data_IF_230935041690
#
_entry.id   IF_230935041690
#
_cell.length_a   1.000
_cell.length_b   1.000
_cell.length_c   1.000
_cell.angle_alpha   90.00
_cell.angle_beta   90.00
_cell.angle_gamma   90.00
#
_symmetry.space_group_name_H-M   'P 1'
#
loop_
_entity.id
_entity.type
_entity.pdbx_description
1 polymer ?
#
# COMPACT_ATOMS: atom_id res chain seq x y z
N UNK A 1 -6.50 -22.88 15.73
CA UNK A 1 -5.55 -23.12 14.68
C UNK A 1 -4.59 -21.39 15.36
N UNK A 2 -3.23 -21.53 15.62
CA UNK A 2 -2.45 -20.83 15.83
C UNK A 2 -2.32 -20.15 14.52
N UNK A 3 -1.97 -19.25 14.19
CA UNK A 3 -1.55 -18.67 12.86
C UNK A 3 -0.36 -18.44 12.70
N UNK A 4 0.81 -19.16 12.44
CA UNK A 4 1.88 -18.99 12.33
C UNK A 4 2.59 -17.64 12.28
N UNK A 5 3.22 -16.57 12.76
CA UNK A 5 3.63 -15.12 12.49
C UNK A 5 4.21 -15.37 11.26
N UNK A 6 3.69 -14.54 10.46
CA UNK A 6 4.17 -14.17 8.96
C UNK A 6 5.41 -13.49 9.39
N UNK A 7 6.58 -14.03 9.07
CA UNK A 7 7.98 -13.71 8.98
C UNK A 7 8.08 -12.13 8.20
N UNK A 8 7.87 -11.04 7.93
CA UNK A 8 7.88 -10.29 6.97
C UNK A 8 8.88 -11.09 5.96
N UNK A 9 8.65 -10.77 4.87
CA UNK A 9 9.87 -11.27 3.70
C UNK A 9 10.56 -10.29 3.79
N UNK A 10 11.70 -11.10 4.19
CA UNK A 10 13.50 -10.11 4.43
C UNK A 10 13.54 -8.84 3.19
N UNK A 11 13.63 -7.94 3.67
CA UNK A 11 13.64 -6.55 3.27
C UNK A 11 15.05 -6.29 1.74
N UNK A 12 15.45 -7.83 2.20
CA UNK A 12 16.59 -7.72 0.95
C UNK A 12 16.19 -8.38 -0.02
N UNK A 13 16.48 -7.95 -1.36
CA UNK A 13 15.98 -8.51 -3.04
C UNK A 13 16.71 -10.07 -2.98
N UNK A 14 15.24 -10.77 -2.92
CA UNK A 14 15.67 -11.57 -4.04
C UNK A 14 16.20 -12.09 -5.20
N UNK A 15 17.42 -12.69 -5.22
CA UNK A 15 17.84 -12.52 -6.76
C UNK A 15 16.46 -13.38 -7.48
N UNK A 16 16.07 -13.10 -8.81
CA UNK A 16 15.56 -13.40 -9.81
C UNK A 16 15.27 -14.66 -10.19
N UNK A 17 14.59 -15.25 -10.32
CA UNK A 17 15.13 -16.91 -10.65
C UNK A 17 15.88 -16.82 -12.14
N UNK A 18 15.86 -16.43 -13.07
CA UNK A 18 16.93 -15.93 -14.03
C UNK A 18 18.23 -16.10 -13.61
N UNK A 19 18.69 -15.63 -12.62
CA UNK A 19 20.34 -15.55 -12.48
C UNK A 19 21.01 -14.03 -13.07
N UNK A 20 19.63 -12.94 -13.63
CA UNK A 20 19.91 -11.70 -13.53
C UNK A 20 20.83 -11.41 -12.65
N UNK A 21 21.95 -10.38 -12.59
CA UNK A 21 22.44 -9.45 -11.71
C UNK A 21 21.22 -8.56 -11.52
N UNK A 22 20.99 -7.76 -10.12
CA UNK A 22 19.94 -6.79 -10.07
C UNK A 22 20.58 -6.04 -9.18
N UNK A 23 20.79 -4.57 -9.86
CA UNK A 23 21.66 -3.53 -8.38
C UNK A 23 20.53 -2.82 -7.78
N UNK A 24 20.97 -2.73 -6.33
CA UNK A 24 20.57 -1.95 -5.48
C UNK A 24 20.30 -1.02 -4.79
N UNK A 25 20.03 -0.07 -6.05
CA UNK A 25 20.55 1.21 -6.16
C UNK A 25 19.75 2.06 -6.39
N UNK A 26 18.74 1.67 -6.56
CA UNK A 26 16.87 2.86 -6.48
C UNK A 26 16.56 3.12 -5.10
N UNK A 27 16.00 4.61 -5.46
CA UNK A 27 15.49 5.00 -4.34
C UNK A 27 13.71 4.41 -4.06
N UNK A 28 13.37 4.45 -3.08
CA UNK A 28 11.91 3.81 -2.64
C UNK A 28 11.16 4.34 -2.90
N UNK A 29 10.49 3.80 -4.06
CA UNK A 29 9.14 4.75 -4.20
C UNK A 29 8.22 4.97 -3.65
N UNK A 30 7.72 6.40 -4.08
CA UNK A 30 6.78 6.80 -2.94
C UNK A 30 5.26 7.65 -2.66
N UNK A 31 4.08 7.35 -2.40
CA UNK A 31 2.97 7.68 -2.73
C UNK A 31 2.98 9.48 -2.82
N UNK A 32 2.41 9.59 -4.07
CA UNK A 32 2.42 11.22 -4.64
C UNK A 32 1.28 12.10 -3.45
N UNK A 33 0.67 11.37 -2.63
CA UNK A 33 -0.48 11.73 -1.51
C UNK A 33 0.50 11.71 -0.73
N UNK A 34 0.39 12.43 0.76
CA UNK A 34 0.76 12.02 1.95
C UNK A 34 0.40 11.30 2.60
N UNK A 35 1.38 10.09 3.02
CA UNK A 35 1.04 8.56 3.53
C UNK A 35 0.76 9.26 4.91
N UNK A 36 -0.08 7.93 5.18
CA UNK A 36 -0.22 8.04 7.28
C UNK A 36 0.76 7.82 7.41
N UNK A 37 1.24 8.56 8.60
CA UNK A 37 2.55 7.95 9.64
C UNK A 37 1.83 7.03 10.69
N UNK A 38 2.31 6.52 10.56
CA UNK A 38 2.43 4.81 11.43
C UNK A 38 3.59 4.84 12.48
N UNK A 39 3.91 6.33 12.85
CA UNK A 39 5.16 6.41 13.60
C UNK A 39 4.49 6.14 15.08
N UNK A 40 2.99 6.33 15.16
CA UNK A 40 1.90 6.64 16.52
C UNK A 40 2.31 5.14 17.37
N UNK A 41 2.04 4.29 16.17
CA UNK A 41 1.14 2.68 16.33
C UNK A 41 2.82 2.03 16.55
N UNK A 42 3.14 1.76 17.41
CA UNK A 42 5.02 1.16 17.37
C UNK A 42 4.55 -0.13 17.20
N UNK A 43 3.55 -1.34 17.56
CA UNK A 43 3.75 -2.34 17.16
C UNK A 43 3.22 -3.01 15.71
N UNK A 44 2.62 -1.92 14.91
CA UNK A 44 2.60 -1.93 13.58
C UNK A 44 3.73 -2.29 12.72
N UNK A 45 3.65 -3.15 11.84
CA UNK A 45 5.05 -4.03 10.83
C UNK A 45 5.37 -3.34 9.98
N UNK A 46 4.24 -1.82 9.45
CA UNK A 46 4.26 -1.02 7.98
C UNK A 46 5.04 0.08 8.15
N UNK A 47 6.10 0.58 6.72
CA UNK A 47 6.24 1.53 6.85
C UNK A 47 5.46 2.77 7.24
N UNK A 48 4.25 2.63 6.56
CA UNK A 48 3.20 3.65 6.18
C UNK A 48 1.83 2.73 6.60
N UNK A 49 0.96 3.66 5.84
CA UNK A 49 -0.24 3.44 5.81
C UNK A 49 -1.02 4.01 4.48
N UNK A 50 -1.95 3.82 3.47
CA UNK A 50 -2.77 3.94 2.22
C UNK A 50 -4.05 4.11 2.74
N UNK A 51 -5.17 5.21 2.44
CA UNK A 51 -6.04 5.60 2.88
C UNK A 51 -6.80 5.74 1.26
N UNK A 52 -8.46 5.46 1.19
CA UNK A 52 -9.02 5.70 0.21
C UNK A 52 -8.71 7.48 -0.69
N UNK A 53 -7.97 8.15 -0.14
CA UNK A 53 -7.47 9.36 -0.27
C UNK A 53 -6.37 9.12 -1.28
N UNK A 54 -5.39 8.24 -1.01
CA UNK A 54 -4.54 8.25 -1.49
C UNK A 54 -4.86 7.38 -2.43
N UNK A 55 -5.77 6.17 -2.79
CA UNK A 55 -6.10 5.13 -3.84
C UNK A 55 -7.38 5.91 -4.71
N UNK A 56 -7.63 6.46 -4.96
CA UNK A 56 -8.81 6.70 -5.50
C UNK A 56 -8.90 8.04 -6.06
N UNK A 57 -8.83 8.13 -7.71
CA UNK A 57 -9.38 6.86 -8.37
C UNK A 57 -8.02 5.90 -9.27
N UNK A 58 -6.64 6.51 -8.85
CA UNK A 58 -6.00 5.37 -8.67
C UNK A 58 -4.87 6.22 -7.91
N UNK A 59 -3.93 5.04 -7.68
CA UNK A 59 -2.91 5.54 -7.05
C UNK A 59 -1.59 5.66 -7.49
N UNK A 60 -1.21 7.15 -7.38
CA UNK A 60 0.03 7.63 -7.88
C UNK A 60 1.07 7.25 -7.10
N UNK A 61 2.08 6.18 -7.72
CA UNK A 61 3.84 6.25 -7.12
C UNK A 61 4.75 7.26 -7.29
N UNK A 62 5.84 7.55 -7.03
CA UNK A 62 6.41 8.55 -7.08
C UNK A 62 8.00 7.80 -7.66
N UNK A 63 8.82 7.70 -8.48
CA UNK A 63 10.31 7.65 -8.71
C UNK A 63 11.17 8.72 -8.86
N UNK A 64 11.93 9.08 -8.03
CA UNK A 64 12.83 9.60 -7.92
C UNK A 64 13.71 9.53 -8.94
N UNK A 65 14.40 10.97 -9.73
CA UNK A 65 15.31 10.61 -10.67
C UNK A 65 16.41 9.68 -10.07
N UNK A 66 16.47 8.47 -10.63
CA UNK A 66 17.81 7.34 -11.26
C UNK A 66 19.24 8.07 -11.52
N UNK A 67 20.32 7.82 -11.17
CA UNK A 67 21.45 7.68 -11.37
C UNK A 67 21.77 7.92 -12.88
N UNK A 68 22.06 6.38 -14.36
CA UNK A 68 21.64 6.57 -15.29
C UNK A 68 19.86 6.31 -15.59
N UNK A 69 19.78 7.18 -15.96
CA UNK A 69 18.60 7.88 -17.06
C UNK A 69 18.51 7.23 -18.44
N UNK A 70 17.68 7.05 -19.06
CA UNK A 70 17.42 7.05 -20.62
C UNK A 70 16.20 6.91 -20.95
N UNK A 71 16.25 7.71 -21.88
CA UNK A 71 14.57 7.70 -22.63
C UNK A 71 14.55 6.04 -23.16
N UNK A 72 13.09 6.02 -22.67
CA UNK A 72 12.58 4.51 -22.63
C UNK A 72 12.92 3.03 -21.55
N UNK A 73 14.08 3.83 -20.79
CA UNK A 73 14.06 2.96 -19.25
C UNK A 73 12.45 2.91 -18.97
N UNK A 74 12.32 1.32 -18.44
CA UNK A 74 10.64 1.40 -18.35
C UNK A 74 10.71 1.14 -16.43
N UNK A 75 10.24 1.53 -15.63
CA UNK A 75 9.99 1.38 -14.39
C UNK A 75 8.95 0.82 -14.10
N UNK A 76 8.87 0.00 -13.00
CA UNK A 76 7.89 -1.04 -12.83
C UNK A 76 7.75 -0.90 -11.20
N UNK A 77 6.18 -1.38 -10.63
CA UNK A 77 5.83 -1.55 -9.24
C UNK A 77 6.01 -2.81 -9.17
N UNK A 78 6.56 -3.08 -8.21
CA UNK A 78 6.05 -5.11 -7.80
C UNK A 78 5.29 -5.28 -6.81
N UNK A 79 4.45 -6.38 -6.22
CA UNK A 79 4.16 -7.21 -5.03
C UNK A 79 5.38 -8.04 -4.72
N UNK A 80 5.14 -8.82 -3.38
CA UNK A 80 5.89 -9.65 -3.03
C UNK A 80 5.20 -11.01 -3.47
N UNK A 81 4.05 -10.90 -4.26
CA UNK A 81 3.55 -12.09 -4.64
C UNK A 81 3.59 -12.43 -6.05
N UNK A 82 3.82 -11.34 -6.59
CA UNK A 82 3.66 -11.13 -8.79
C UNK A 82 5.01 -11.43 -9.22
N UNK A 83 4.86 -12.55 -9.92
CA UNK A 83 5.74 -12.69 -10.85
C UNK A 83 6.05 -11.38 -12.02
N UNK A 84 4.97 -10.78 -12.00
CA UNK A 84 4.45 -9.68 -12.83
C UNK A 84 4.41 -8.18 -12.21
N UNK A 85 4.84 -7.20 -12.50
CA UNK A 85 4.76 -5.68 -12.46
C UNK A 85 3.20 -5.74 -11.93
N UNK A 86 3.08 -4.70 -10.92
CA UNK A 86 1.18 -4.67 -10.55
C UNK A 86 1.10 -3.12 -11.13
N UNK A 87 2.21 -2.22 -12.06
CA UNK A 87 1.69 -1.45 -13.22
C UNK A 87 3.42 -1.35 -12.91
N UNK A 88 3.48 -0.45 -14.63
CA UNK A 88 4.65 -0.23 -15.07
C UNK A 88 4.73 1.33 -16.22
N UNK A 89 5.53 1.59 -16.80
CA UNK A 89 5.34 2.75 -17.32
C UNK A 89 6.66 3.22 -18.15
N UNK A 90 6.92 3.74 -19.30
CA UNK A 90 8.13 4.04 -19.79
C UNK A 90 8.89 5.51 -19.42
N UNK A 91 10.03 5.53 -19.49
CA UNK A 91 10.98 7.12 -19.39
C UNK A 91 10.17 7.82 -21.12
N UNK A 92 9.21 8.88 -21.14
CA UNK A 92 9.30 9.51 -22.18
C UNK A 92 10.23 10.85 -22.40
N UNK A 93 10.36 11.70 -20.82
CA UNK A 93 11.52 12.61 -20.84
C UNK A 93 12.22 12.21 -19.91
N UNK A 94 13.81 12.78 -20.57
CA UNK A 94 14.44 12.45 -19.24
C UNK A 94 15.19 13.94 -18.71
N UNK A 95 14.07 15.14 -18.95
CA UNK A 95 14.76 15.89 -17.85
C UNK A 95 13.77 16.17 -16.92
N UNK A 96 12.76 15.25 -16.18
CA UNK A 96 11.76 15.33 -14.91
C UNK A 96 12.85 14.66 -13.79
N UNK A 97 12.33 15.75 -12.81
CA UNK A 97 12.91 15.25 -11.26
C UNK A 97 12.35 13.77 -10.74
N UNK A 98 11.13 13.68 -11.43
CA UNK A 98 10.73 12.58 -10.86
C UNK A 98 9.15 11.85 -11.73
N UNK A 99 9.22 10.64 -11.82
CA UNK A 99 8.39 9.63 -12.76
C UNK A 99 7.17 9.12 -11.99
N UNK A 100 6.23 10.00 -12.00
CA UNK A 100 4.81 9.09 -11.93
C UNK A 100 4.25 7.71 -12.41
N UNK A 101 3.91 6.80 -11.67
CA UNK A 101 3.18 5.60 -12.33
C UNK A 101 1.85 5.68 -11.68
N UNK A 102 1.04 5.03 -12.52
CA UNK A 102 -0.19 5.29 -11.81
C UNK A 102 -0.59 3.75 -12.07
N UNK A 103 -1.58 3.45 -11.25
CA UNK A 103 -1.89 2.00 -10.51
C UNK A 103 -3.34 2.46 -10.72
N UNK A 104 -4.27 1.46 -11.43
CA UNK A 104 -5.94 1.86 -11.44
C UNK A 104 -6.23 1.19 -10.12
N UNK A 105 -7.42 1.98 -9.49
CA UNK A 105 -7.73 1.70 -8.70
C UNK A 105 -8.55 0.24 -8.40
N UNK A 106 -8.79 -0.59 -9.13
CA UNK A 106 -9.41 -1.64 -9.19
C UNK A 106 -8.27 -2.70 -9.28
N UNK A 107 -6.98 -2.35 -9.35
CA UNK A 107 -5.85 -3.14 -9.30
C UNK A 107 -5.16 -3.04 -8.34
N UNK A 108 -5.31 -2.32 -7.76
CA UNK A 108 -4.29 -1.81 -5.65
C UNK A 108 -4.88 -3.11 -5.21
N UNK A 109 -3.98 -3.72 -4.49
CA UNK A 109 -4.12 -4.48 -3.42
C UNK A 109 -4.42 -3.96 -2.06
N UNK A 110 -5.90 -4.71 -1.37
CA UNK A 110 -5.53 -4.24 0.16
C UNK A 110 -4.86 -5.15 1.58
N UNK A 111 -4.91 -4.42 2.09
CA UNK A 111 -4.38 -5.28 3.56
C UNK A 111 -3.01 -4.81 3.78
N UNK A 112 -2.17 -5.78 4.00
CA UNK A 112 -1.01 -5.70 4.41
C UNK A 112 -0.26 -6.33 2.92
N UNK A 113 0.44 -5.50 2.31
CA UNK A 113 1.41 -5.26 1.22
C UNK A 113 2.45 -4.75 1.14
N UNK A 114 3.58 -5.91 0.37
CA UNK A 114 4.83 -5.65 0.15
C UNK A 114 5.02 -4.57 -1.29
N UNK A 115 6.00 -3.74 -1.10
CA UNK A 115 5.93 -2.83 -2.59
C UNK A 115 7.35 -2.73 -2.76
N UNK A 116 7.97 -2.99 -3.98
CA UNK A 116 9.39 -2.71 -4.68
C UNK A 116 9.41 -2.07 -5.28
N UNK A 117 10.02 -0.97 -5.99
CA UNK A 117 10.51 -0.43 -7.26
C UNK A 117 11.60 -1.03 -8.33
N UNK A 118 11.00 -1.21 -9.18
CA UNK A 118 12.21 -1.87 -9.78
C UNK A 118 12.42 -1.11 -11.56
N UNK A 119 13.70 -0.71 -11.74
CA UNK A 119 13.81 -0.32 -13.26
C UNK A 119 14.71 -0.65 -14.18
N UNK A 120 13.67 -0.95 -15.04
CA UNK A 120 14.49 -1.85 -16.39
C UNK A 120 15.02 -0.66 -17.84
N UNK A 121 16.68 -1.39 -17.95
CA UNK A 121 17.22 -0.19 -18.88
C UNK A 121 16.65 -0.76 -20.11
N UNK A 122 16.49 0.36 -21.11
CA UNK A 122 16.61 0.31 -22.29
C UNK A 122 18.17 -0.22 -22.90
N UNK A 123 18.09 -1.34 -23.73
CA UNK A 123 19.27 -2.05 -24.05
C UNK A 123 20.12 -2.61 -22.90
N UNK A 124 21.19 -2.68 -23.13
CA UNK A 124 22.65 -3.65 -22.22
C UNK A 124 22.73 -2.94 -21.16
N UNK A 125 22.05 -3.71 -19.98
CA UNK A 125 22.41 -3.05 -18.47
C UNK A 125 21.52 -3.96 -17.60
N UNK A 126 22.25 -3.70 -16.62
CA UNK A 126 21.64 -4.40 -14.76
C UNK A 126 20.34 -3.71 -14.62
N UNK A 127 19.09 -4.28 -14.19
CA UNK A 127 18.01 -3.57 -14.18
C UNK A 127 18.61 -3.19 -12.24
N UNK A 128 17.77 -1.97 -12.23
CA UNK A 128 17.93 -1.49 -10.85
C UNK A 128 16.39 -1.42 -9.90
N UNK A 129 17.18 -2.13 -8.45
CA UNK A 129 15.64 -2.09 -7.47
C UNK A 129 15.91 -1.36 -6.53
N UNK A 130 14.40 -0.96 -6.02
CA UNK A 130 14.94 -0.18 -4.69
C UNK A 130 14.48 -1.13 -3.56
N UNK A 131 14.72 -1.14 -2.40
CA UNK A 131 14.63 -1.67 -1.35
C UNK A 131 13.22 -1.96 -1.02
N UNK A 132 12.35 -3.29 -0.32
CA UNK A 132 10.98 -3.30 -0.20
C UNK A 132 10.30 -3.09 0.86
N UNK A 133 9.27 -2.72 0.76
CA UNK A 133 8.51 -1.50 1.91
C UNK A 133 7.14 -2.57 2.19
N UNK A 134 6.65 -2.37 3.56
CA UNK A 134 5.15 -3.21 3.73
C UNK A 134 4.81 -1.57 4.32
N UNK A 135 3.41 -1.67 3.56
CA UNK A 135 2.40 -0.77 3.28
C UNK A 135 1.36 -1.38 3.66
N UNK A 136 0.52 -0.80 4.70
CA UNK A 136 -1.17 -1.24 4.95
C UNK A 136 -2.25 -0.43 4.03
N UNK A 137 -2.38 -1.13 3.29
CA UNK A 137 -3.76 -0.14 2.72
C UNK A 137 -5.20 -0.49 2.92
N UNK A 138 -6.18 0.23 3.02
CA UNK A 138 -7.59 0.26 3.84
C UNK A 138 -8.04 1.54 3.26
N UNK A 139 -9.00 0.83 2.06
CA UNK A 139 -9.69 2.20 1.34
C UNK A 139 -11.43 1.18 2.04
N UNK A 140 -11.88 1.14 2.63
CA UNK A 140 -12.67 0.45 3.31
C UNK A 140 -13.07 1.76 4.29
N UNK A 141 -14.66 2.32 4.18
CA UNK A 141 -14.78 3.29 4.90
C UNK A 141 -15.73 2.29 6.23
N UNK A 142 -14.93 2.00 7.61
CA UNK A 142 -16.00 1.43 8.53
C UNK A 142 -17.42 1.84 9.33
N UNK A 143 -17.44 3.52 8.91
CA UNK A 143 -19.18 3.67 8.92
C UNK A 143 -19.63 3.91 7.58
N UNK A 144 -19.14 3.13 6.54
CA UNK A 144 -20.19 3.22 5.34
C UNK A 144 -19.74 4.58 4.64
N UNK A 145 -20.82 4.62 3.22
CA UNK A 145 -20.83 5.94 2.68
C UNK A 145 -22.54 6.41 3.14
N UNK A 146 -22.49 7.49 3.83
CA UNK A 146 -23.72 8.17 4.85
C UNK A 146 -24.58 8.23 3.21
N UNK A 147 -25.83 7.57 3.59
CA UNK A 147 -27.30 7.44 2.48
C UNK A 147 -28.14 8.38 2.61
N UNK A 148 -27.83 9.27 3.79
CA UNK A 148 -28.65 10.35 4.20
C UNK A 148 -29.08 11.59 3.51
N UNK A 149 -30.22 11.56 2.43
CA UNK A 149 -30.10 12.36 1.55
C UNK A 149 -30.08 13.65 2.21
N UNK A 150 -29.78 14.30 3.11
CA UNK A 150 -29.55 15.63 3.68
C UNK A 150 -28.28 15.23 4.13
N UNK A 151 -27.49 15.72 3.75
CA UNK A 151 -25.49 15.77 4.93
C UNK A 151 -25.80 17.46 5.54
N UNK A 152 -26.14 17.55 6.99
CA UNK A 152 -25.41 18.33 7.92
C UNK A 152 -26.45 18.20 8.85
N UNK A 153 -27.56 17.64 9.09
CA UNK A 153 -28.50 17.52 9.82
C UNK A 153 -27.89 16.64 11.23
N UNK A 154 -28.02 16.28 12.86
CA UNK A 154 -27.36 15.66 13.39
C UNK A 154 -28.00 14.25 13.32
N UNK A 155 -27.82 13.39 12.08
CA UNK A 155 -28.61 12.33 12.38
C UNK A 155 -27.55 11.51 11.81
N UNK A 156 -27.70 10.33 12.71
CA UNK A 156 -26.87 8.93 12.73
C UNK A 156 -26.65 8.59 11.40
N UNK A 157 -25.35 7.90 11.37
CA UNK A 157 -24.59 7.54 10.69
C UNK A 157 -24.82 6.20 10.29
N UNK A 158 -25.28 5.82 9.51
CA UNK A 158 -25.81 4.31 8.87
C UNK A 158 -25.37 3.36 8.33
N UNK A 159 -23.42 3.05 8.82
CA UNK A 159 -23.33 2.44 8.83
C UNK A 159 -22.22 1.88 9.54
N UNK A 160 -22.01 2.36 10.97
CA UNK A 160 -21.14 1.78 11.87
C UNK A 160 -21.68 0.29 12.26
N UNK A 161 -20.79 -0.55 12.08
CA UNK A 161 -21.11 -1.99 12.81
C UNK A 161 -20.17 -2.07 13.52
N UNK A 162 -20.55 -2.01 14.99
CA UNK A 162 -19.76 -2.77 16.54
C UNK A 162 -20.48 -4.10 16.22
N UNK A 163 -19.00 -5.32 16.20
CA UNK A 163 -19.48 -6.29 17.15
C UNK A 163 -18.25 -6.57 18.08
N UNK A 164 -19.31 -7.43 19.31
CA UNK A 164 -18.46 -7.48 20.20
C UNK A 164 -17.97 -9.18 20.32
N UNK A 165 -17.12 -9.74 20.95
CA UNK A 165 -16.71 -10.66 21.02
C UNK A 165 -17.56 -11.74 21.70
N UNK A 166 -17.96 -12.90 21.35
CA UNK A 166 -19.33 -13.65 22.31
C UNK A 166 -20.35 -12.88 21.97
N UNK A 167 -20.96 -11.86 21.12
CA UNK A 167 -22.37 -12.09 21.15
C UNK A 167 -22.75 -11.71 19.73
N UNK A 168 -23.98 -12.38 19.40
CA UNK A 168 -24.56 -12.13 18.31
C UNK A 168 -25.31 -10.59 18.40
N UNK A 169 -24.98 -10.43 16.59
CA UNK A 169 -25.23 -9.57 16.49
C UNK A 169 -26.59 -8.77 17.02
N UNK A 170 -27.40 -7.90 17.63
CA UNK A 170 -28.58 -7.15 17.63
C UNK A 170 -28.94 -7.97 19.25
N UNK A 171 -27.68 -8.58 19.34
CA UNK A 171 -28.00 -9.03 21.49
C UNK A 171 -27.95 -7.77 22.40
N UNK A 172 -28.78 -7.49 23.30
CA UNK A 172 -28.71 -6.59 24.33
C UNK A 172 -27.90 -7.04 25.26
N UNK A 173 -26.96 -5.79 25.93
CA UNK A 173 -26.15 -5.88 26.78
C UNK A 173 -26.54 -5.71 27.86
N UNK A 174 -26.45 -6.16 28.75
CA UNK A 174 -26.85 -5.94 30.00
C UNK A 174 -25.52 -5.48 31.08
N UNK A 175 -25.41 -4.33 31.80
CA UNK A 175 -24.64 -3.91 33.31
C UNK A 175 -24.41 -5.62 33.81
N UNK A 176 -23.26 -6.15 34.19
CA UNK A 176 -22.80 -7.21 34.93
C UNK A 176 -23.24 -6.90 36.45
N UNK A 177 -23.73 -7.74 37.46
CA UNK A 177 -24.03 -7.43 38.83
C UNK A 177 -23.19 -7.09 39.99
N UNK A 178 -21.74 -6.52 39.28
CA UNK A 178 -20.45 -6.53 40.01
C UNK A 178 -20.30 -5.05 40.30
N UNK A 179 -20.85 -3.92 40.18
CA UNK A 179 -20.68 -2.47 40.54
C UNK A 179 -22.01 -1.99 41.31
N UNK A 180 -22.16 -2.61 42.27
CA UNK A 180 -22.26 -1.90 43.44
C UNK A 180 -21.21 -1.85 44.76
N UNK A 181 -20.28 -0.44 45.00
CA UNK A 181 -19.82 -0.08 46.38
C UNK A 181 -20.49 1.14 46.49
#
# INVERSE_FOLDING_TARGET
MPTDPIIPPDKSPEALPTGQRVDVDLEEPYSRFSKVDLSPFPDEPYDYGLGIRQVVPHLTMLYERWAILNQFDEYQLYTDRDTLPLARDSVISTTEARYPLHVPEHNVPRGEVFIKGRVVRVGPGTPSESPGQFVYIKTTRPGGVSKDPQPGLPGWHEGLTMEVEGFEEGKLLKPGPEFNT
#
